data_IF_239043212576
#
_entry.id   IF_239043212576
#
_cell.length_a   1.000
_cell.length_b   1.000
_cell.length_c   1.000
_cell.angle_alpha   90.00
_cell.angle_beta   90.00
_cell.angle_gamma   90.00
#
_symmetry.space_group_name_H-M   'P 1'
#
loop_
_entity.id
_entity.type
_entity.pdbx_description
1 polymer ?
#
# COMPACT_ATOMS: atom_id res chain seq x y z
N UNK A 1 -23.09 -13.73 5.01
CA UNK A 1 -22.15 -14.94 4.49
C UNK A 1 -20.82 -14.16 4.63
N UNK A 2 -19.94 -14.42 5.71
CA UNK A 2 -18.50 -14.37 6.55
C UNK A 2 -17.48 -14.34 4.84
N UNK A 3 -16.84 -13.43 4.96
CA UNK A 3 -16.02 -13.03 4.14
C UNK A 3 -14.57 -13.77 4.56
N UNK A 4 -14.06 -14.88 3.76
CA UNK A 4 -12.70 -15.12 4.49
C UNK A 4 -11.69 -14.44 3.35
N UNK A 5 -11.38 -13.34 4.50
CA UNK A 5 -9.91 -12.68 3.82
C UNK A 5 -8.50 -13.13 4.06
N UNK A 6 -7.79 -13.72 3.34
CA UNK A 6 -6.04 -14.03 3.72
C UNK A 6 -5.53 -13.23 3.94
N UNK A 7 -4.57 -13.43 5.01
CA UNK A 7 -3.86 -12.19 5.23
C UNK A 7 -2.66 -12.54 4.07
N UNK A 8 -2.61 -11.53 3.25
CA UNK A 8 -1.66 -12.14 1.87
C UNK A 8 -2.05 -12.92 0.50
N UNK A 9 -3.19 -12.95 0.52
CA UNK A 9 -3.65 -12.97 -1.17
C UNK A 9 -4.61 -11.78 -1.55
N UNK A 10 -4.08 -10.84 -1.10
CA UNK A 10 -4.45 -9.12 -2.36
C UNK A 10 -3.86 -8.93 -3.33
N UNK A 11 -4.48 -9.62 -4.11
CA UNK A 11 -4.05 -9.55 -6.02
C UNK A 11 -4.29 -7.91 -5.86
N UNK A 12 -3.89 -7.68 -5.52
CA UNK A 12 -4.00 -6.15 -6.07
C UNK A 12 -3.01 -5.48 -7.01
N UNK A 13 -3.17 -5.58 -8.39
CA UNK A 13 -2.06 -5.35 -9.08
C UNK A 13 -1.99 -4.04 -9.42
N UNK A 14 -1.19 -3.26 -8.68
CA UNK A 14 -0.22 -2.13 -8.90
C UNK A 14 0.83 -2.69 -9.62
N UNK A 15 0.73 -3.24 -11.02
CA UNK A 15 1.68 -3.27 -11.72
C UNK A 15 0.99 -3.69 -13.21
N UNK A 16 0.65 -3.39 -14.12
CA UNK A 16 0.13 -3.59 -15.18
C UNK A 16 0.92 -4.84 -15.81
N UNK A 17 0.17 -6.37 -15.33
CA UNK A 17 -0.23 -7.22 -16.21
C UNK A 17 -1.56 -7.90 -16.49
N UNK A 18 -2.01 -7.98 -17.29
CA UNK A 18 -2.93 -8.93 -17.93
C UNK A 18 -3.28 -9.91 -17.46
N UNK A 19 -4.49 -10.01 -16.29
CA UNK A 19 -4.53 -11.73 -15.98
C UNK A 19 -5.75 -11.86 -16.92
N UNK A 20 -5.92 -12.98 -17.81
CA UNK A 20 -6.53 -13.83 -18.33
C UNK A 20 -7.12 -14.50 -17.33
N UNK A 21 -8.68 -14.20 -17.24
CA UNK A 21 -9.82 -14.82 -16.22
C UNK A 21 -9.48 -16.02 -16.71
N UNK A 22 -9.35 -17.29 -16.30
CA UNK A 22 -9.29 -18.80 -16.18
C UNK A 22 -10.95 -19.07 -16.18
N UNK A 23 -11.96 -19.42 -16.96
CA UNK A 23 -13.35 -19.53 -17.26
C UNK A 23 -13.49 -20.98 -16.73
N UNK A 24 -13.84 -21.66 -15.55
CA UNK A 24 -14.43 -22.86 -15.31
C UNK A 24 -14.62 -23.01 -14.24
N UNK A 25 -16.59 -23.39 -13.94
CA UNK A 25 -17.47 -24.36 -14.27
C UNK A 25 -18.66 -23.77 -14.45
N UNK A 26 -19.22 -23.69 -15.40
CA UNK A 26 -20.48 -23.87 -15.01
C UNK A 26 -21.21 -24.93 -16.06
N UNK A 27 -21.52 -26.13 -15.00
CA UNK A 27 -22.34 -26.92 -16.04
C UNK A 27 -23.96 -26.83 -15.87
N UNK A 28 -24.50 -26.95 -16.81
CA UNK A 28 -25.80 -26.53 -16.85
C UNK A 28 -26.57 -26.69 -18.67
N UNK A 29 -26.41 -27.29 -19.25
CA UNK A 29 -26.80 -28.35 -20.61
C UNK A 29 -27.27 -27.15 -21.69
N UNK A 30 -27.95 -27.46 -22.88
CA UNK A 30 -27.06 -28.29 -23.56
C UNK A 30 -27.11 -27.69 -24.88
N UNK A 31 -26.16 -28.50 -26.15
CA UNK A 31 -26.63 -27.86 -27.87
C UNK A 31 -25.45 -27.06 -27.93
N UNK A 32 -24.19 -26.93 -29.20
CA UNK A 32 -24.39 -28.35 -30.01
C UNK A 32 -23.13 -28.00 -30.69
N UNK A 33 -22.33 -29.28 -31.20
CA UNK A 33 -21.69 -29.49 -32.80
C UNK A 33 -20.09 -28.68 -32.72
N UNK A 34 -19.26 -30.06 -31.87
CA UNK A 34 -18.14 -29.92 -33.20
C UNK A 34 -18.20 -29.54 -34.82
N UNK A 35 -17.24 -29.68 -34.90
CA UNK A 35 -16.90 -29.21 -36.84
C UNK A 35 -15.25 -29.77 -36.55
N UNK A 36 -15.51 -31.12 -37.39
CA UNK A 36 -13.99 -31.67 -37.98
C UNK A 36 -13.41 -30.65 -39.23
N UNK A 37 -12.69 -29.89 -39.40
CA UNK A 37 -12.34 -29.80 -40.96
C UNK A 37 -11.92 -31.03 -41.78
N UNK A 38 -12.59 -31.17 -42.46
CA UNK A 38 -11.63 -32.62 -43.36
C UNK A 38 -12.04 -32.27 -44.75
N UNK A 39 -10.82 -32.48 -45.77
CA UNK A 39 -10.37 -32.01 -47.01
C UNK A 39 -11.41 -32.48 -48.26
N UNK A 40 -11.38 -32.25 -49.31
CA UNK A 40 -11.06 -33.42 -50.52
C UNK A 40 -12.83 -32.71 -51.62
N UNK A 41 -13.17 -32.62 -52.39
CA UNK A 41 -12.35 -32.35 -53.70
C UNK A 41 -13.78 -32.37 -54.97
N UNK A 42 -13.41 -31.64 -55.96
CA UNK A 42 -13.44 -31.70 -57.26
C UNK A 42 -15.05 -31.20 -57.83
N UNK A 43 -15.02 -29.95 -58.50
CA UNK A 43 -15.65 -30.13 -59.98
C UNK A 43 -16.90 -29.96 -60.45
N UNK A 44 -18.04 -29.00 -61.08
CA UNK A 44 -18.83 -29.33 -62.11
C UNK A 44 -18.47 -27.47 -62.58
N UNK A 45 -18.67 -27.35 -63.89
CA UNK A 45 -18.91 -26.09 -65.13
C UNK A 45 -20.04 -25.83 -64.44
N UNK A 46 -20.36 -24.61 -64.82
CA UNK A 46 -20.52 -23.64 -66.29
C UNK A 46 -20.93 -22.29 -66.31
N UNK A 47 -20.16 -21.59 -67.46
CA UNK A 47 -20.78 -20.29 -68.08
C UNK A 47 -20.74 -18.85 -67.06
N UNK A 48 -20.13 -17.95 -68.35
CA UNK A 48 -19.27 -16.85 -68.20
C UNK A 48 -20.53 -15.75 -67.50
N UNK A 49 -20.52 -14.76 -66.73
CA UNK A 49 -20.76 -13.31 -66.86
C UNK A 49 -19.20 -12.47 -66.27
N UNK A 50 -19.21 -11.15 -66.75
CA UNK A 50 -18.13 -10.44 -66.34
C UNK A 50 -18.60 -9.79 -64.97
N UNK A 51 -18.05 -9.87 -64.17
CA UNK A 51 -17.97 -8.72 -62.53
C UNK A 51 -17.14 -7.84 -62.70
N UNK A 52 -17.27 -6.29 -62.75
CA UNK A 52 -16.97 -5.71 -62.46
C UNK A 52 -16.41 -5.98 -60.63
N UNK A 53 -15.13 -5.47 -60.58
CA UNK A 53 -14.57 -5.42 -59.44
C UNK A 53 -14.76 -4.57 -58.34
N UNK A 54 -15.71 -4.32 -57.55
CA UNK A 54 -15.29 -3.35 -56.59
C UNK A 54 -14.81 -3.85 -55.64
N UNK A 55 -13.77 -3.16 -55.52
CA UNK A 55 -12.91 -3.84 -54.67
C UNK A 55 -13.82 -3.08 -53.16
N UNK A 56 -14.82 -3.67 -52.14
CA UNK A 56 -15.30 -4.00 -51.21
C UNK A 56 -14.06 -3.62 -50.22
N UNK A 57 -13.87 -2.57 -49.61
CA UNK A 57 -12.85 -2.59 -48.44
C UNK A 57 -13.22 -4.03 -47.27
N UNK A 58 -12.34 -4.50 -46.87
CA UNK A 58 -12.75 -5.71 -46.29
C UNK A 58 -13.93 -5.48 -44.88
N UNK A 59 -14.64 -5.75 -44.87
CA UNK A 59 -15.18 -5.67 -43.34
C UNK A 59 -14.34 -6.27 -42.19
N UNK A 60 -12.78 -6.79 -42.07
CA UNK A 60 -12.18 -7.28 -41.52
C UNK A 60 -11.53 -5.64 -41.06
N UNK A 61 -11.11 -4.79 -41.84
CA UNK A 61 -10.76 -3.15 -41.76
C UNK A 61 -11.46 -2.20 -40.65
N UNK A 62 -12.31 -2.32 -41.24
CA UNK A 62 -13.15 -1.81 -39.82
C UNK A 62 -13.64 -2.47 -38.66
N UNK A 63 -13.29 -3.48 -38.75
CA UNK A 63 -13.85 -4.54 -37.34
C UNK A 63 -12.06 -4.40 -36.73
N UNK A 64 -10.95 -4.21 -37.02
CA UNK A 64 -9.54 -4.30 -36.54
C UNK A 64 -9.53 -2.89 -36.44
N UNK A 65 -10.20 -1.21 -36.76
CA UNK A 65 -10.00 -0.17 -36.42
C UNK A 65 -10.98 0.02 -35.53
N UNK A 66 -12.27 -1.00 -35.04
CA UNK A 66 -13.25 -0.57 -33.73
C UNK A 66 -12.52 -0.96 -33.09
N UNK A 67 -12.13 -2.34 -32.98
CA UNK A 67 -11.34 -3.38 -31.85
C UNK A 67 -10.07 -1.80 -31.23
N UNK A 68 -9.24 -1.95 -31.94
CA UNK A 68 -8.35 -0.52 -31.97
C UNK A 68 -8.74 0.67 -31.34
N UNK A 69 -10.00 1.16 -31.36
CA UNK A 69 -10.87 2.31 -31.03
C UNK A 69 -10.98 1.91 -29.58
N UNK A 70 -11.13 0.63 -29.16
CA UNK A 70 -12.18 0.26 -27.83
C UNK A 70 -11.00 -0.28 -27.30
N UNK A 71 -10.01 -0.68 -27.82
CA UNK A 71 -8.88 -1.00 -27.03
C UNK A 71 -8.19 0.56 -26.65
N UNK A 72 -7.81 1.15 -27.23
CA UNK A 72 -7.39 2.72 -26.97
C UNK A 72 -8.14 3.52 -25.92
N UNK A 73 -9.71 3.27 -26.28
CA UNK A 73 -10.46 3.61 -24.99
C UNK A 73 -10.57 2.72 -23.63
N UNK A 74 -10.80 1.69 -23.80
CA UNK A 74 -9.91 0.71 -22.62
C UNK A 74 -8.60 0.90 -22.05
N UNK A 75 -7.67 1.30 -22.54
CA UNK A 75 -6.60 1.77 -21.88
C UNK A 75 -6.41 2.90 -21.90
N UNK A 76 -7.58 4.27 -22.06
CA UNK A 76 -7.27 5.25 -21.70
C UNK A 76 -8.43 5.60 -20.08
N UNK A 77 -9.18 4.31 -19.67
CA UNK A 77 -10.24 4.57 -19.15
C UNK A 77 -9.88 3.25 -17.50
N UNK A 78 -8.19 2.31 -18.23
CA UNK A 78 -7.41 2.01 -16.79
C UNK A 78 -6.65 2.64 -16.47
N UNK A 79 -6.39 4.35 -16.64
CA UNK A 79 -4.92 4.69 -16.26
C UNK A 79 -4.63 4.81 -14.83
N UNK A 80 -4.44 3.97 -14.19
CA UNK A 80 -4.28 3.83 -12.25
C UNK A 80 -2.94 5.19 -12.32
N UNK A 81 -3.38 6.67 -11.67
CA UNK A 81 -2.37 6.98 -11.35
C UNK A 81 -1.94 6.73 -10.26
N UNK A 82 -0.26 7.23 -10.07
CA UNK A 82 0.02 6.67 -8.35
C UNK A 82 0.12 8.19 -7.73
N UNK A 83 -0.33 8.46 -6.52
CA UNK A 83 0.02 9.64 -6.13
C UNK A 83 1.40 10.25 -6.06
N UNK A 84 1.10 11.48 -6.28
CA UNK A 84 2.53 12.22 -6.71
C UNK A 84 3.49 12.05 -5.49
N UNK A 85 4.80 12.30 -6.39
CA UNK A 85 5.57 12.31 -4.82
C UNK A 85 5.74 13.54 -3.74
N UNK A 86 5.49 13.42 -2.79
CA UNK A 86 5.63 13.83 -1.74
C UNK A 86 6.67 14.77 -1.35
N UNK A 87 8.17 14.53 -2.19
CA UNK A 87 8.89 15.60 -2.20
C UNK A 87 9.52 16.08 -3.73
N UNK A 88 9.09 17.19 -3.72
CA UNK A 88 9.28 17.78 -5.15
C UNK A 88 10.52 19.09 -5.38
N UNK A 89 11.08 18.66 -6.48
CA UNK A 89 12.62 20.11 -5.97
C UNK A 89 12.61 20.70 -7.59
N UNK A 90 12.72 22.10 -7.79
CA UNK A 90 12.64 22.86 -8.61
C UNK A 90 14.41 22.98 -9.08
N UNK A 91 15.03 22.11 -9.06
CA UNK A 91 16.73 22.34 -8.98
C UNK A 91 17.32 21.21 -8.92
N UNK A 92 17.08 20.40 -9.69
CA UNK A 92 17.58 18.74 -9.28
C UNK A 92 17.44 18.45 -7.61
N UNK A 93 18.19 18.53 -6.89
CA UNK A 93 17.85 17.55 -5.70
C UNK A 93 17.76 19.24 -4.64
N UNK A 94 17.63 20.06 -5.38
CA UNK A 94 18.06 21.59 -4.46
C UNK A 94 16.32 22.31 -4.47
N UNK A 95 15.89 23.60 -3.42
CA UNK A 95 14.87 24.04 -3.77
C UNK A 95 13.71 22.74 -3.39
N UNK A 96 13.65 22.38 -2.61
CA UNK A 96 12.24 21.57 -2.09
C UNK A 96 11.38 21.71 -1.27
N UNK A 97 10.27 20.88 -2.06
CA UNK A 97 9.04 21.28 -0.93
C UNK A 97 8.27 19.98 -0.86
N UNK A 98 7.51 19.94 0.50
CA UNK A 98 7.24 18.41 0.57
C UNK A 98 5.98 18.44 0.88
N UNK A 99 5.02 17.70 0.94
CA UNK A 99 3.39 17.47 0.95
C UNK A 99 3.35 16.10 2.16
N UNK A 100 2.04 15.67 2.43
CA UNK A 100 1.47 14.39 2.68
C UNK A 100 1.02 13.98 1.75
N UNK A 101 0.53 12.46 1.84
CA UNK A 101 -0.03 12.10 1.05
C UNK A 101 -1.22 12.60 -0.12
N UNK A 102 -2.06 13.51 0.26
CA UNK A 102 -2.80 14.14 0.19
C UNK A 102 -2.31 15.22 -0.71
N UNK A 103 -1.52 16.08 -0.79
CA UNK A 103 -0.60 16.79 -1.28
C UNK A 103 -0.62 18.39 -0.28
N UNK A 104 -1.28 18.13 0.60
CA UNK A 104 -1.13 19.10 1.29
C UNK A 104 -1.14 18.82 3.06
N UNK A 105 -0.59 19.68 3.49
CA UNK A 105 -0.88 19.45 5.23
C UNK A 105 -2.13 20.20 6.11
N UNK A 106 -2.92 19.85 6.69
CA UNK A 106 -4.02 20.40 7.51
C UNK A 106 -4.44 22.45 7.62
N UNK A 107 -2.99 22.60 7.58
CA UNK A 107 -2.71 23.94 7.49
C UNK A 107 -2.39 24.96 6.60
N UNK A 108 -2.60 24.13 5.33
CA UNK A 108 -2.00 24.07 4.37
C UNK A 108 -0.71 24.91 3.66
N UNK A 109 -0.06 25.06 4.73
CA UNK A 109 1.52 25.27 4.58
C UNK A 109 2.42 24.80 3.52
N UNK A 110 2.95 25.71 3.08
CA UNK A 110 3.82 24.99 2.30
C UNK A 110 5.42 24.64 3.15
N UNK A 111 5.72 23.17 2.91
CA UNK A 111 6.78 22.50 3.66
C UNK A 111 7.68 22.64 3.01
N UNK A 112 9.06 23.56 3.37
CA UNK A 112 10.34 23.82 2.39
C UNK A 112 11.08 22.88 2.60
N UNK A 113 12.34 23.05 2.13
CA UNK A 113 13.88 22.17 2.29
C UNK A 113 14.94 22.38 1.11
N UNK A 114 15.74 22.76 1.97
CA UNK A 114 17.35 23.41 1.07
C UNK A 114 17.25 22.52 0.28
N UNK A 115 17.58 21.03 0.42
CA UNK A 115 17.31 19.72 -0.38
C UNK A 115 16.84 18.41 0.01
N UNK A 116 16.42 17.62 -0.97
CA UNK A 116 17.02 16.25 -0.32
C UNK A 116 17.78 14.91 -1.14
N UNK A 117 17.87 13.92 -0.05
CA UNK A 117 18.47 12.98 -0.58
C UNK A 117 18.09 12.10 -0.62
N UNK A 118 18.81 10.98 -1.56
CA UNK A 118 17.65 9.77 -1.54
C UNK A 118 18.48 8.40 -1.29
N UNK A 119 18.98 8.01 -0.28
CA UNK A 119 20.12 7.10 0.10
C UNK A 119 19.13 5.83 -0.37
N UNK A 120 20.11 4.79 -1.14
CA UNK A 120 19.91 3.14 -1.76
C UNK A 120 20.45 2.33 -0.63
N UNK A 121 21.25 2.83 0.35
CA UNK A 121 21.94 1.83 1.18
C UNK A 121 21.95 2.32 2.13
N UNK A 122 22.29 1.42 3.75
CA UNK A 122 22.40 1.96 5.05
C UNK A 122 23.76 2.72 4.90
N UNK A 123 24.97 2.41 4.41
CA UNK A 123 25.99 3.83 3.75
C UNK A 123 25.71 4.88 3.62
N UNK A 124 25.03 4.97 1.79
CA UNK A 124 24.33 6.75 1.86
C UNK A 124 23.77 7.09 2.58
N UNK A 125 23.04 6.24 3.52
CA UNK A 125 22.11 7.44 4.81
C UNK A 125 22.99 7.38 5.39
N UNK A 126 24.25 6.68 5.86
CA UNK A 126 25.31 7.03 7.22
C UNK A 126 25.79 8.38 6.43
N UNK A 127 26.54 8.52 5.35
CA UNK A 127 26.55 9.60 4.40
C UNK A 127 25.94 10.82 4.77
N UNK A 128 24.66 10.47 4.34
CA UNK A 128 23.56 11.87 4.30
C UNK A 128 23.22 12.39 5.67
N UNK A 129 23.42 11.64 6.85
CA UNK A 129 23.14 12.32 8.05
C UNK A 129 24.78 12.47 8.69
N UNK A 130 25.74 12.07 8.13
CA UNK A 130 27.15 13.03 8.41
C UNK A 130 27.33 13.79 7.50
N UNK A 131 26.87 14.29 6.53
CA UNK A 131 27.29 15.53 6.07
C UNK A 131 26.05 16.55 6.12
N UNK A 132 24.86 16.20 6.72
CA UNK A 132 23.67 17.31 7.52
C UNK A 132 24.33 17.51 8.70
N UNK A 133 24.96 16.67 9.31
CA UNK A 133 25.57 16.92 10.46
C UNK A 133 26.60 18.09 10.56
N UNK A 134 27.77 17.30 9.27
CA UNK A 134 29.07 18.67 9.37
C UNK A 134 28.64 20.20 8.89
N UNK A 135 27.46 20.23 8.11
CA UNK A 135 26.89 20.95 8.04
C UNK A 135 25.77 22.05 8.83
N UNK A 136 25.94 21.60 10.16
CA UNK A 136 24.55 21.83 11.40
C UNK A 136 23.15 21.97 10.42
N UNK A 137 22.86 21.55 9.75
CA UNK A 137 21.39 21.43 9.26
C UNK A 137 20.52 20.42 9.89
N UNK A 138 19.35 21.09 9.76
CA UNK A 138 18.09 20.30 10.72
C UNK A 138 17.67 19.11 8.99
N UNK A 139 17.87 18.19 9.64
CA UNK A 139 17.27 16.65 9.00
C UNK A 139 15.78 16.43 9.58
N UNK A 140 15.14 16.03 8.06
CA UNK A 140 13.86 15.26 8.40
C UNK A 140 13.41 14.32 7.10
N UNK A 141 13.19 13.08 7.70
CA UNK A 141 12.80 11.92 7.15
C UNK A 141 11.81 12.08 6.61
N UNK A 142 11.36 11.92 4.76
CA UNK A 142 10.71 11.77 4.06
C UNK A 142 10.35 10.19 3.60
N UNK A 143 9.64 9.67 4.24
CA UNK A 143 8.65 8.04 3.80
C UNK A 143 8.36 7.86 2.06
N UNK A 144 8.38 7.16 1.48
CA UNK A 144 7.57 6.80 0.26
C UNK A 144 6.40 8.02 -0.19
N UNK A 145 5.61 7.66 0.89
CA UNK A 145 3.97 8.53 0.48
C UNK A 145 3.62 9.65 1.63
N UNK A 146 4.94 10.17 2.46
CA UNK A 146 4.43 11.04 3.46
C UNK A 146 3.02 11.32 3.95
N UNK A 147 2.61 9.89 4.35
CA UNK A 147 1.10 9.92 4.89
C UNK A 147 0.52 10.61 6.49
N UNK A 148 1.44 10.71 7.00
CA UNK A 148 1.24 11.36 8.12
C UNK A 148 0.54 12.91 7.40
N UNK A 149 -0.85 13.27 8.51
CA UNK A 149 -0.97 14.65 8.72
C UNK A 149 -0.50 15.85 8.85
N UNK A 150 0.24 14.96 10.18
CA UNK A 150 0.72 16.09 11.20
C UNK A 150 2.61 16.23 10.04
N UNK A 151 2.49 17.08 10.03
CA UNK A 151 4.13 17.91 9.59
C UNK A 151 5.34 17.12 10.41
N UNK A 152 5.53 16.30 11.12
CA UNK A 152 6.75 15.50 11.39
C UNK A 152 7.95 15.45 10.22
N UNK A 153 7.59 15.71 8.87
CA UNK A 153 8.92 15.51 7.63
C UNK A 153 8.99 16.80 7.21
N UNK A 154 8.49 18.04 7.92
CA UNK A 154 8.99 19.18 8.03
C UNK A 154 10.30 19.50 8.72
N UNK A 155 11.23 20.36 8.02
CA UNK A 155 12.36 20.68 8.78
C UNK A 155 12.23 22.22 9.56
N UNK A 156 11.82 22.69 9.15
CA UNK A 156 11.11 23.99 10.06
C UNK A 156 11.77 25.52 9.23
N UNK A 157 11.76 25.45 7.64
CA UNK A 157 12.48 26.48 7.05
C UNK A 157 13.41 25.88 5.91
N UNK A 158 13.71 26.93 5.23
CA UNK A 158 14.22 26.84 3.77
C UNK A 158 15.57 26.19 3.96
N UNK A 159 16.39 25.91 5.19
CA UNK A 159 17.99 25.16 5.21
C UNK A 159 18.14 24.05 5.39
N UNK A 160 17.02 23.40 5.85
CA UNK A 160 17.05 21.80 5.97
C UNK A 160 17.08 20.91 5.09
N UNK A 161 17.26 19.91 5.48
CA UNK A 161 17.56 19.05 4.62
C UNK A 161 16.29 17.36 4.77
N UNK A 162 15.75 17.29 3.58
CA UNK A 162 14.94 16.12 3.59
C UNK A 162 15.55 14.96 3.32
N UNK A 163 15.70 13.94 4.05
CA UNK A 163 16.08 12.57 3.65
C UNK A 163 14.85 11.21 3.40
N UNK A 164 14.79 10.99 2.04
CA UNK A 164 13.83 10.26 1.64
C UNK A 164 14.35 8.68 1.57
N UNK A 165 13.20 7.84 2.44
CA UNK A 165 13.66 6.36 2.59
C UNK A 165 13.06 6.03 1.68
N UNK A 166 12.69 6.61 0.72
CA UNK A 166 11.70 5.75 -0.80
C UNK A 166 12.35 4.70 -1.54
N UNK A 167 13.72 4.55 -1.37
CA UNK A 167 14.34 3.43 -2.04
C UNK A 167 15.17 2.43 -1.08
N UNK A 168 15.27 2.85 0.39
CA UNK A 168 15.69 1.77 1.12
C UNK A 168 14.71 0.89 1.72
N UNK A 169 14.22 -0.18 0.54
CA UNK A 169 12.93 -0.95 0.62
C UNK A 169 12.92 -2.25 0.42
N UNK A 170 14.23 -2.70 0.70
CA UNK A 170 14.80 -4.19 0.47
C UNK A 170 14.47 -5.03 1.65
N UNK A 171 13.96 -6.49 1.15
CA UNK A 171 14.25 -7.45 2.57
C UNK A 171 15.41 -7.86 2.80
N UNK A 172 15.76 -7.76 3.92
CA UNK A 172 17.67 -8.06 4.35
C UNK A 172 17.61 -9.26 5.12
N UNK A 173 16.97 -9.70 5.43
CA UNK A 173 16.78 -11.47 6.36
C UNK A 173 15.17 -11.99 6.41
N UNK A 174 15.11 -13.07 5.54
CA UNK A 174 13.79 -13.59 6.64
C UNK A 174 14.47 -15.21 7.26
N UNK A 175 14.32 -15.40 8.20
CA UNK A 175 14.50 -16.72 9.42
C UNK A 175 12.66 -17.04 9.38
N UNK A 176 12.14 -18.25 8.52
CA UNK A 176 10.98 -18.92 8.33
C UNK A 176 11.05 -19.92 9.57
N UNK A 177 11.90 -19.91 10.59
CA UNK A 177 12.13 -21.22 11.36
C UNK A 177 11.61 -20.28 12.89
N UNK A 178 12.08 -19.53 13.15
CA UNK A 178 12.18 -18.28 13.98
C UNK A 178 10.92 -17.48 13.75
N UNK A 179 10.38 -17.04 12.90
CA UNK A 179 9.37 -16.17 12.52
C UNK A 179 9.73 -14.67 12.87
N UNK A 180 11.28 -14.93 11.84
CA UNK A 180 11.30 -13.22 11.83
C UNK A 180 11.86 -12.31 10.45
N UNK A 181 11.70 -11.39 10.43
CA UNK A 181 11.89 -10.54 9.14
C UNK A 181 12.22 -9.70 9.25
N UNK A 182 13.46 -8.86 8.36
CA UNK A 182 14.41 -7.58 9.19
C UNK A 182 14.42 -7.14 7.29
N UNK A 183 13.73 -5.90 7.26
CA UNK A 183 13.58 -5.03 5.85
C UNK A 183 14.27 -3.58 6.40
N UNK A 184 14.40 -3.10 4.95
CA UNK A 184 14.79 -1.42 5.04
C UNK A 184 13.15 -1.07 5.21
N UNK A 185 13.52 0.52 5.81
CA UNK A 185 12.69 1.31 6.69
C UNK A 185 11.55 1.62 5.40
N UNK A 186 11.94 2.30 4.04
CA UNK A 186 11.23 2.17 3.21
C UNK A 186 10.56 1.40 2.95
N UNK A 187 10.54 0.14 2.89
CA UNK A 187 9.88 -0.75 2.61
C UNK A 187 8.17 -0.39 2.69
N UNK A 188 7.43 -1.23 1.83
CA UNK A 188 6.34 -0.69 1.73
C UNK A 188 5.38 -1.82 2.47
N UNK A 189 3.92 -1.59 3.43
CA UNK A 189 3.35 -2.51 4.53
C UNK A 189 3.16 -3.48 3.30
N UNK A 190 2.39 -2.77 2.44
CA UNK A 190 1.88 -4.32 1.17
C UNK A 190 3.01 -5.26 0.80
N UNK A 191 3.81 -4.90 0.40
CA UNK A 191 5.33 -5.72 0.13
C UNK A 191 5.49 -6.47 1.44
N UNK A 192 5.87 -6.01 2.59
CA UNK A 192 6.39 -7.11 3.62
C UNK A 192 5.54 -7.75 3.80
N UNK A 193 4.12 -7.59 4.09
CA UNK A 193 3.08 -8.96 4.07
C UNK A 193 2.98 -10.04 3.01
N UNK A 194 3.25 -9.38 1.66
CA UNK A 194 3.95 -10.21 0.71
C UNK A 194 4.85 -11.10 0.87
N UNK A 195 6.06 -10.57 0.93
CA UNK A 195 7.21 -11.00 1.84
C UNK A 195 6.96 -12.18 3.01
N UNK A 196 6.06 -11.79 3.68
CA UNK A 196 5.81 -12.42 5.07
C UNK A 196 5.82 -13.85 4.73
N UNK A 197 4.18 -13.58 3.74
CA UNK A 197 3.60 -14.84 3.39
C UNK A 197 3.97 -15.52 2.18
N UNK A 198 4.76 -15.35 1.48
CA UNK A 198 5.73 -16.70 0.56
C UNK A 198 6.69 -17.14 1.61
N UNK A 199 7.00 -16.55 2.50
CA UNK A 199 7.48 -17.63 3.50
C UNK A 199 6.86 -18.50 4.57
N UNK A 200 5.42 -17.87 4.14
CA UNK A 200 4.84 -18.77 5.43
C UNK A 200 4.21 -18.19 6.93
N UNK A 201 4.70 -16.64 6.95
CA UNK A 201 4.65 -15.87 8.00
C UNK A 201 3.79 -14.80 7.52
N UNK A 202 3.10 -14.13 8.96
CA UNK A 202 2.25 -12.87 8.62
C UNK A 202 2.42 -11.95 10.13
N UNK A 203 2.26 -10.64 9.83
CA UNK A 203 2.01 -9.99 11.13
C UNK A 203 0.79 -10.29 12.03
N UNK A 204 1.44 -10.15 13.21
CA UNK A 204 0.20 -10.45 14.07
C UNK A 204 -0.73 -9.41 13.96
N UNK A 205 -0.72 -8.21 13.65
CA UNK A 205 -1.61 -7.31 13.51
C UNK A 205 -0.96 -5.99 12.68
N UNK A 206 -1.72 -5.61 11.66
CA UNK A 206 -1.47 -4.10 11.18
C UNK A 206 -3.00 -3.11 10.86
N UNK A 207 -2.34 -1.95 10.53
CA UNK A 207 -3.44 -0.93 10.04
C UNK A 207 -4.17 -1.29 8.96
N UNK A 208 -4.92 -0.65 8.84
CA UNK A 208 -5.78 -0.53 7.22
C UNK A 208 -5.30 -0.21 6.31
N UNK A 209 -4.93 0.38 6.44
CA UNK A 209 -3.96 1.59 4.96
C UNK A 209 -2.54 0.55 4.67
N UNK A 210 -2.27 -0.53 3.55
CA UNK A 210 -1.14 -1.02 3.81
C UNK A 210 -0.32 -0.18 2.90
N UNK A 211 -0.15 0.93 2.41
CA UNK A 211 0.55 1.74 1.66
C UNK A 211 1.32 2.93 2.93
N UNK A 212 1.22 2.59 3.66
CA UNK A 212 2.39 3.04 4.84
C UNK A 212 3.85 2.49 4.69
N UNK A 213 5.07 2.80 4.93
CA UNK A 213 6.11 2.56 5.25
C UNK A 213 6.54 2.20 6.31
N UNK A 214 7.19 0.79 6.84
CA UNK A 214 7.60 0.65 8.07
C UNK A 214 8.36 1.60 8.83
N UNK A 215 9.18 1.86 8.40
CA UNK A 215 9.92 3.19 9.28
C UNK A 215 8.24 4.39 9.75
N UNK A 216 7.82 4.64 9.03
CA UNK A 216 6.74 5.51 9.18
C UNK A 216 5.87 5.32 9.90
N UNK A 217 5.38 4.02 10.03
CA UNK A 217 4.75 3.01 10.90
C UNK A 217 5.23 2.85 12.02
N UNK A 218 6.42 2.96 12.41
CA UNK A 218 6.70 2.53 13.54
C UNK A 218 6.66 4.29 14.60
N UNK A 219 7.36 4.95 13.55
CA UNK A 219 7.61 6.83 13.91
C UNK A 219 6.49 6.72 14.40
N UNK A 220 5.43 6.48 14.40
CA UNK A 220 4.00 7.31 14.37
C UNK A 220 2.90 6.20 14.95
N UNK A 221 3.41 5.30 15.80
CA UNK A 221 2.99 3.88 17.11
C UNK A 221 1.79 3.51 15.80
N UNK A 222 1.81 3.42 14.46
CA UNK A 222 0.55 3.06 14.20
C UNK A 222 0.34 1.55 14.67
N UNK A 223 -1.44 1.58 14.56
CA UNK A 223 -1.73 -0.02 15.03
C UNK A 223 -2.69 -0.57 14.22
N UNK A 224 -3.39 -1.70 14.16
CA UNK A 224 -4.64 -2.30 14.23
C UNK A 224 -5.48 -2.13 15.39
N UNK A 225 -6.94 -2.93 15.25
CA UNK A 225 -7.77 -3.39 15.98
C UNK A 225 -7.53 -4.49 16.90
N UNK A 226 -6.98 -4.28 18.16
CA UNK A 226 -6.82 -5.53 19.24
C UNK A 226 -7.01 -5.23 20.26
N UNK A 227 -7.52 -6.00 20.76
CA UNK A 227 -7.23 -6.13 22.59
C UNK A 227 -6.89 -7.39 23.51
N UNK A 228 -6.07 -7.95 22.37
CA UNK A 228 -5.83 -9.58 22.57
C UNK A 228 -4.33 -9.46 22.53
N UNK A 229 -3.54 -10.70 23.52
CA UNK A 229 -2.13 -10.38 23.31
C UNK A 229 -1.23 -9.53 23.56
N UNK A 230 -0.23 -8.69 22.87
CA UNK A 230 0.20 -7.59 23.25
C UNK A 230 -0.64 -6.45 22.74
N UNK A 231 -1.55 -6.64 21.88
CA UNK A 231 -2.71 -5.53 21.46
C UNK A 231 -2.19 -5.49 20.16
N UNK A 232 -2.21 -4.54 19.17
CA UNK A 232 -2.45 -4.44 17.93
C UNK A 232 -1.72 -3.45 17.52
N UNK A 233 -0.97 -2.55 18.57
CA UNK A 233 0.45 -1.99 18.20
C UNK A 233 1.67 -2.03 17.17
N UNK A 234 2.27 -2.22 16.36
CA UNK A 234 2.94 -3.14 15.13
C UNK A 234 4.27 -2.90 16.35
N UNK A 235 4.89 -1.98 16.59
CA UNK A 235 6.04 -1.59 17.58
C UNK A 235 5.71 -2.62 18.32
N UNK A 236 5.10 -3.39 18.93
CA UNK A 236 5.10 -4.89 19.85
C UNK A 236 6.01 -5.31 19.34
N UNK A 237 5.42 -5.99 18.33
CA UNK A 237 6.39 -6.86 17.18
C UNK A 237 7.67 -6.65 16.77
N UNK A 238 8.08 -5.49 17.37
CA UNK A 238 9.75 -5.00 16.21
C UNK A 238 10.78 -5.64 17.93
N UNK A 239 11.71 -6.09 17.28
CA UNK A 239 12.83 -7.42 18.19
C UNK A 239 14.11 -6.79 17.81
N UNK A 240 14.20 -5.87 16.77
CA UNK A 240 15.80 -5.06 16.57
C UNK A 240 15.27 -3.90 15.83
N UNK A 241 16.13 -2.69 15.58
CA UNK A 241 16.16 -1.86 14.93
C UNK A 241 17.36 -1.46 14.85
N UNK A 242 18.01 -1.01 13.28
CA UNK A 242 19.14 0.03 13.12
C UNK A 242 18.74 1.36 12.78
N UNK A 243 19.35 2.44 13.56
CA UNK A 243 19.04 3.60 13.54
C UNK A 243 20.47 4.57 13.04
N UNK A 244 20.03 5.40 11.90
CA UNK A 244 21.25 6.18 12.32
C UNK A 244 21.00 7.74 12.86
N UNK A 245 22.01 7.83 13.77
CA UNK A 245 22.36 8.86 14.36
C UNK A 245 23.61 9.78 14.13
N UNK A 246 23.30 11.41 14.60
CA UNK A 246 24.57 11.89 14.48
C UNK A 246 25.47 11.20 15.68
N UNK A 247 26.90 11.50 15.26
CA UNK A 247 27.46 11.31 16.38
C UNK A 247 28.96 12.45 16.51
N UNK A 248 29.77 12.35 17.22
CA UNK A 248 31.18 13.39 17.00
C UNK A 248 31.81 12.95 15.80
N UNK A 249 33.03 14.17 15.59
CA UNK A 249 33.61 14.41 14.43
C UNK A 249 34.68 12.97 14.61
N UNK A 250 34.86 12.31 15.83
CA UNK A 250 35.56 11.39 16.18
C UNK A 250 35.16 10.08 15.74
N UNK A 251 34.03 9.75 15.39
CA UNK A 251 33.01 8.80 14.68
C UNK A 251 33.11 9.25 13.60
N UNK A 252 33.09 10.06 12.75
CA UNK A 252 32.91 10.37 11.49
C UNK A 252 31.36 11.36 11.32
N UNK A 253 31.18 11.69 12.56
CA UNK A 253 29.68 12.44 12.29
C UNK A 253 28.35 11.92 11.86
N UNK A 254 27.98 10.74 11.89
CA UNK A 254 26.82 9.65 11.86
C UNK A 254 27.68 8.25 12.20
N UNK A 255 26.50 7.89 13.19
CA UNK A 255 26.81 6.37 13.36
C UNK A 255 25.37 5.22 13.23
N UNK A 256 25.84 4.48 12.93
CA UNK A 256 24.77 2.89 13.02
C UNK A 256 24.84 2.73 14.63
N UNK A 257 23.43 2.74 15.16
CA UNK A 257 23.47 1.76 16.21
C UNK A 257 22.23 0.77 15.70
N UNK A 258 22.75 -0.54 16.75
CA UNK A 258 21.78 -1.91 16.33
C UNK A 258 21.61 -1.82 17.71
N UNK A 259 20.05 -2.23 17.83
CA UNK A 259 19.14 -1.54 19.07
C UNK A 259 18.56 -3.35 18.91
N UNK A 260 19.20 -4.02 19.74
CA UNK A 260 18.58 -5.51 19.96
C UNK A 260 17.35 -5.75 21.12
N UNK A 261 16.39 -6.63 21.42
CA UNK A 261 15.49 -6.61 21.92
C UNK A 261 15.35 -6.67 23.27
N UNK A 262 16.81 -6.48 23.92
CA UNK A 262 17.18 -6.25 25.24
C UNK A 262 17.83 -4.36 25.50
N UNK A 263 17.92 -4.50 24.49
CA UNK A 263 18.75 -2.70 24.36
C UNK A 263 17.68 -1.99 25.01
N UNK A 264 18.61 -0.67 25.79
CA UNK A 264 17.25 -0.24 27.22
C UNK A 264 16.58 1.06 25.82
N UNK A 265 17.02 1.78 25.03
CA UNK A 265 16.69 2.35 24.16
C UNK A 265 15.84 1.90 22.84
N UNK A 266 15.52 0.91 22.96
CA UNK A 266 14.51 0.05 21.74
C UNK A 266 13.16 1.10 21.94
N UNK A 267 12.63 1.20 22.96
CA UNK A 267 11.16 0.90 23.37
C UNK A 267 11.06 2.87 22.80
N UNK A 268 12.10 3.65 22.89
CA UNK A 268 12.39 5.29 22.44
C UNK A 268 12.03 5.38 20.77
N UNK A 269 13.12 4.35 20.13
CA UNK A 269 13.08 4.42 18.68
C UNK A 269 12.23 3.42 17.79
N UNK A 270 11.47 2.80 18.83
CA UNK A 270 10.10 2.03 18.19
C UNK A 270 8.83 2.74 18.04
N UNK A 271 9.10 4.09 18.99
CA UNK A 271 7.82 5.44 18.32
C UNK A 271 8.49 6.55 18.30
N UNK A 272 9.39 6.82 17.31
CA UNK A 272 10.57 7.69 17.55
C UNK A 272 10.10 8.70 17.41
N UNK A 273 8.84 9.26 16.41
CA UNK A 273 8.38 10.22 15.59
C UNK A 273 9.47 10.93 14.63
N UNK A 274 10.21 10.68 14.61
CA UNK A 274 11.26 10.74 13.71
C UNK A 274 12.28 11.98 13.73
N UNK A 275 12.39 11.89 15.43
CA UNK A 275 13.00 12.41 15.91
C UNK A 275 14.49 12.35 16.38
N UNK A 276 14.48 10.82 16.85
CA UNK A 276 15.56 10.63 17.83
C UNK A 276 16.91 10.18 16.80
N UNK A 277 16.45 9.93 15.30
CA UNK A 277 17.56 9.84 14.45
C UNK A 277 16.65 8.77 13.06
N UNK A 278 17.10 8.32 11.61
CA UNK A 278 16.82 8.15 10.87
C UNK A 278 16.94 6.32 10.76
N UNK A 279 15.95 5.77 11.32
CA UNK A 279 15.64 3.74 11.05
C UNK A 279 15.97 3.72 9.84
N UNK A 280 16.91 2.77 9.46
CA UNK A 280 17.56 2.05 8.62
C UNK A 280 16.84 0.44 8.25
N UNK A 281 16.81 0.06 9.46
CA UNK A 281 16.34 -1.32 9.36
C UNK A 281 15.43 -1.78 10.52
N UNK A 282 14.63 -2.74 9.92
CA UNK A 282 14.13 -3.13 11.55
C UNK A 282 13.53 -4.70 11.33
N UNK A 283 13.85 -5.38 12.52
CA UNK A 283 13.37 -6.97 12.64
C UNK A 283 12.17 -7.15 13.42
N UNK A 284 11.27 -7.41 12.15
CA UNK A 284 9.94 -8.21 13.03
C UNK A 284 9.94 -9.28 13.67
N UNK A 285 8.82 -9.78 14.70
CA UNK A 285 8.65 -11.02 15.00
C UNK A 285 7.34 -11.20 14.71
N UNK A 286 7.30 -12.31 13.84
CA UNK A 286 6.00 -12.86 12.73
C UNK A 286 5.35 -14.31 13.32
N UNK A 287 4.13 -14.03 13.07
CA UNK A 287 3.17 -15.36 13.54
C UNK A 287 3.36 -16.19 12.23
N UNK A 288 2.98 -17.40 12.31
CA UNK A 288 2.34 -18.68 10.91
C UNK A 288 1.43 -17.82 10.28
N UNK A 289 1.19 -18.02 9.07
CA UNK A 289 0.63 -17.26 8.11
C UNK A 289 -1.28 -17.84 8.68
N UNK A 290 -1.91 -17.06 8.79
CA UNK A 290 -3.53 -17.25 9.31
C UNK A 290 -4.26 -16.90 8.23
N UNK A 291 -5.72 -17.04 8.45
CA UNK A 291 -6.38 -16.17 7.62
C UNK A 291 -7.59 -15.51 8.27
N UNK A 292 -8.48 -14.77 8.32
CA UNK A 292 -9.54 -13.79 8.74
C UNK A 292 -11.10 -14.30 8.35
N UNK A 293 -11.73 -14.19 9.50
CA UNK A 293 -13.51 -14.32 8.87
C UNK A 293 -13.60 -12.89 8.81
N UNK A 294 -14.12 -12.39 8.08
CA UNK A 294 -14.81 -11.15 8.38
C UNK A 294 -16.11 -10.77 8.27
N UNK A 295 -16.66 -10.59 8.81
CA UNK A 295 -18.62 -9.80 8.53
C UNK A 295 -18.69 -8.35 9.29
N UNK A 296 -19.31 -7.74 8.24
CA UNK A 296 -20.46 -6.34 8.76
C UNK A 296 -21.67 -6.79 9.89
N UNK A 297 -22.05 -6.28 10.25
CA UNK A 297 -23.03 -6.13 11.55
C UNK A 297 -23.82 -5.01 11.50
N UNK A 298 -24.68 -4.21 10.64
CA UNK A 298 -25.29 -2.48 11.16
C UNK A 298 -26.47 -3.05 12.72
N UNK A 299 -26.17 -2.24 13.42
CA UNK A 299 -26.92 -2.15 14.83
C UNK A 299 -27.31 -0.74 14.95
N UNK A 300 -28.41 -0.60 15.81
CA UNK A 300 -28.71 0.66 16.20
C UNK A 300 -27.62 1.01 16.94
N UNK A 301 -27.86 2.37 17.62
CA UNK A 301 -26.62 2.48 18.68
C UNK A 301 -27.09 2.37 19.95
N UNK A 302 -27.94 2.01 20.27
CA UNK A 302 -28.72 2.09 21.35
C UNK A 302 -27.63 1.70 22.84
N UNK A 303 -26.95 0.29 22.24
CA UNK A 303 -26.24 -0.55 23.56
C UNK A 303 -24.85 -0.10 23.08
N UNK A 304 -24.27 0.93 22.63
CA UNK A 304 -22.83 1.32 21.66
C UNK A 304 -21.85 1.15 22.93
N UNK A 305 -22.26 2.26 24.21
CA UNK A 305 -21.15 2.37 24.97
C UNK A 305 -21.00 1.03 25.78
N UNK A 306 -22.21 0.11 26.12
CA UNK A 306 -21.79 -1.09 26.88
C UNK A 306 -20.95 -2.16 25.78
N UNK A 307 -21.80 -1.79 24.70
CA UNK A 307 -20.85 -3.53 23.30
C UNK A 307 -19.12 -3.04 23.14
N UNK A 308 -18.77 -1.91 23.30
CA UNK A 308 -17.24 -1.55 22.52
C UNK A 308 -16.01 -2.38 23.38
N UNK A 309 -16.20 -2.58 24.93
CA UNK A 309 -15.35 -3.83 25.26
C UNK A 309 -15.53 -4.96 25.16
N UNK A 310 -16.64 -5.14 25.25
CA UNK A 310 -17.20 -6.78 24.79
C UNK A 310 -17.01 -7.25 23.77
N UNK A 311 -17.38 -6.30 22.51
CA UNK A 311 -16.84 -6.62 21.56
C UNK A 311 -15.14 -6.79 20.49
N UNK A 312 -14.40 -6.17 21.63
CA UNK A 312 -13.06 -6.27 21.58
C UNK A 312 -12.75 -7.78 22.09
N UNK A 313 -13.32 -8.23 23.09
CA UNK A 313 -13.01 -9.35 23.71
C UNK A 313 -13.75 -10.15 23.00
N UNK A 314 -14.71 -10.16 22.27
CA UNK A 314 -15.18 -11.41 21.42
C UNK A 314 -14.62 -11.43 20.25
N UNK A 315 -13.83 -10.15 19.39
CA UNK A 315 -13.63 -10.55 18.36
C UNK A 315 -12.11 -9.91 18.17
N UNK A 316 -10.81 -10.69 17.73
CA UNK A 316 -9.61 -10.92 17.89
C UNK A 316 -9.11 -9.27 17.11
N UNK A 317 -9.56 -8.87 15.98
CA UNK A 317 -9.62 -7.83 15.13
C UNK A 317 -10.72 -7.12 14.98
N UNK A 318 -11.46 -7.47 15.39
CA UNK A 318 -12.80 -6.59 15.37
C UNK A 318 -12.51 -4.78 15.64
N UNK A 319 -13.71 -4.27 14.90
CA UNK A 319 -13.72 -2.49 15.27
C UNK A 319 -15.41 -2.44 15.18
N UNK A 320 -15.16 -1.02 15.44
CA UNK A 320 -16.74 -0.37 15.74
C UNK A 320 -16.58 1.12 15.02
N UNK A 321 -17.87 0.70 13.84
CA UNK A 321 -17.77 2.40 13.21
C UNK A 321 -19.26 3.01 13.48
N UNK A 322 -19.33 3.99 14.05
CA UNK A 322 -20.27 4.59 14.73
C UNK A 322 -20.85 5.74 13.31
N UNK A 323 -22.33 6.00 12.87
CA UNK A 323 -22.47 7.13 12.09
C UNK A 323 -23.79 7.52 12.92
N UNK A 324 -23.37 9.15 13.29
CA UNK A 324 -24.12 9.28 14.20
C UNK A 324 -25.47 10.22 13.44
N UNK A 325 -25.21 10.59 12.57
CA UNK A 325 -26.50 11.39 11.47
C UNK A 325 -27.41 10.14 11.55
N UNK A 326 -26.93 8.75 11.27
CA UNK A 326 -28.00 7.69 11.09
C UNK A 326 -28.48 6.91 12.46
N UNK A 327 -27.94 7.20 13.45
CA UNK A 327 -28.19 6.22 14.64
C UNK A 327 -27.90 5.19 14.68
N UNK A 328 -26.63 4.87 13.58
CA UNK A 328 -26.29 3.14 13.31
C UNK A 328 -24.92 3.29 13.67
N UNK A 329 -24.53 2.10 13.92
CA UNK A 329 -23.23 1.37 13.87
C UNK A 329 -22.93 0.38 13.35
N UNK A 330 -21.63 0.43 12.75
CA UNK A 330 -21.41 -0.75 11.47
C UNK A 330 -20.46 -1.64 12.71
N UNK A 331 -20.51 -2.51 12.88
CA UNK A 331 -19.66 -4.11 13.82
C UNK A 331 -18.85 -4.51 12.72
N UNK A 332 -17.86 -4.79 12.99
CA UNK A 332 -16.88 -5.19 12.59
C UNK A 332 -16.59 -6.79 13.23
N UNK A 333 -16.92 -8.04 12.85
CA UNK A 333 -16.83 -9.39 13.43
C UNK A 333 -15.31 -9.70 12.53
N UNK A 334 -14.42 -9.54 13.42
CA UNK A 334 -13.44 -10.32 12.57
C UNK A 334 -12.31 -11.15 13.51
N UNK A 335 -12.13 -12.62 13.24
CA UNK A 335 -11.59 -13.54 13.39
C UNK A 335 -10.83 -13.98 13.15
N UNK A 336 -9.48 -14.52 13.63
CA UNK A 336 -8.72 -15.73 13.16
C UNK A 336 -9.34 -16.90 13.11
N UNK A 337 -8.98 -17.46 11.85
CA UNK A 337 -9.35 -18.35 11.44
C UNK A 337 -8.01 -19.42 10.77
N UNK A 338 -8.45 -20.90 10.42
CA UNK A 338 -7.58 -21.74 9.97
C UNK A 338 -7.41 -21.23 8.78
N UNK A 339 -5.75 -21.53 8.23
CA UNK A 339 -5.96 -21.75 7.03
C UNK A 339 -6.60 -22.07 5.61
N UNK A 340 -6.64 -23.25 6.46
CA UNK A 340 -7.73 -24.27 5.19
C UNK A 340 -9.48 -23.77 5.55
N UNK A 341 -9.52 -22.92 6.26
CA UNK A 341 -10.85 -22.76 6.24
C UNK A 341 -11.67 -22.33 4.80
N UNK A 342 -12.46 -22.52 3.88
CA UNK A 342 -13.18 -21.98 2.98
C UNK A 342 -13.44 -20.98 2.54
N UNK A 343 -13.44 -19.76 1.70
CA UNK A 343 -13.47 -18.37 1.63
C UNK A 343 -14.13 -18.09 0.26
N UNK A 344 -14.69 -17.08 -0.20
CA UNK A 344 -15.05 -16.38 -0.93
C UNK A 344 -13.90 -15.00 -1.55
N UNK A 345 -13.05 -14.68 -0.75
CA UNK A 345 -12.03 -13.60 -0.54
C UNK A 345 -12.82 -12.29 -1.24
N UNK A 346 -14.39 -11.93 -0.79
CA UNK A 346 -14.84 -10.73 -1.23
C UNK A 346 -14.74 -9.77 -0.17
N UNK A 347 -13.50 -8.34 0.31
CA UNK A 347 -14.01 -8.12 1.34
C UNK A 347 -15.16 -6.69 0.62
N UNK A 348 -16.16 -6.83 0.95
CA UNK A 348 -17.53 -5.96 0.57
C UNK A 348 -17.30 -4.69 1.84
N UNK A 349 -16.66 -4.37 2.41
CA UNK A 349 -16.40 -3.26 2.84
C UNK A 349 -16.14 -1.98 1.68
N UNK A 350 -17.47 -1.17 1.15
CA UNK A 350 -17.72 -0.03 0.20
C UNK A 350 -16.31 0.94 0.20
N UNK A 351 -15.46 1.20 1.18
CA UNK A 351 -14.14 1.84 1.28
C UNK A 351 -13.02 1.42 0.57
N UNK A 352 -13.04 0.30 0.01
CA UNK A 352 -11.96 -0.35 -0.59
C UNK A 352 -12.59 -1.08 -2.05
N UNK A 353 -13.54 -0.40 -2.63
CA UNK A 353 -14.17 -0.80 -3.63
C UNK A 353 -13.19 -0.13 -4.67
N UNK A 354 -12.72 -0.41 -5.88
CA UNK A 354 -12.22 0.28 -6.83
C UNK A 354 -13.15 1.19 -7.26
N UNK A 355 -12.88 2.81 -7.23
CA UNK A 355 -13.28 3.82 -7.62
C UNK A 355 -12.46 3.82 -9.28
N UNK A 356 -13.82 4.61 -9.84
CA UNK A 356 -13.36 5.07 -11.21
C UNK A 356 -12.06 6.26 -11.38
N UNK A 357 -11.01 5.94 -12.16
CA UNK A 357 -10.19 7.12 -12.22
C UNK A 357 -10.81 8.81 -11.83
N UNK A 358 -12.24 8.51 -12.87
CA UNK A 358 -12.52 9.76 -13.07
C UNK A 358 -13.01 10.53 -12.08
N UNK A 359 -13.70 9.86 -10.85
CA UNK A 359 -14.29 9.87 -9.86
C UNK A 359 -13.12 10.70 -8.61
N UNK A 360 -12.07 9.61 -8.78
CA UNK A 360 -11.10 10.46 -7.86
C UNK A 360 -10.51 11.57 -8.41
N UNK A 361 -10.25 11.79 -9.61
CA UNK A 361 -10.30 13.57 -10.38
C UNK A 361 -10.92 14.04 -9.54
N UNK A 362 -12.23 13.85 -9.84
CA UNK A 362 -13.15 15.07 -9.53
C UNK A 362 -13.31 15.50 -8.09
N UNK A 363 -12.92 14.70 -7.29
CA UNK A 363 -12.94 15.05 -5.91
C UNK A 363 -11.72 15.30 -5.46
N UNK A 364 -10.50 15.34 -6.43
CA UNK A 364 -9.08 16.30 -6.43
C UNK A 364 -9.04 17.20 -6.64
N UNK A 365 -10.41 17.68 -7.91
CA UNK A 365 -10.36 18.68 -8.35
C UNK A 365 -11.74 19.86 -7.45
N UNK A 366 -12.25 18.66 -6.94
CA UNK A 366 -13.43 19.62 -5.91
C UNK A 366 -12.78 20.37 -4.43
N UNK A 367 -11.61 19.33 -4.58
CA UNK A 367 -11.50 19.18 -3.22
C UNK A 367 -10.53 20.51 -3.68
N UNK A 368 -10.05 20.71 -4.78
CA UNK A 368 -9.05 21.88 -5.28
C UNK A 368 -9.72 22.95 -5.37
N UNK A 369 -10.89 23.30 -5.64
CA UNK A 369 -12.36 24.44 -6.29
C UNK A 369 -12.34 24.79 -4.72
N UNK A 370 -13.30 23.89 -3.97
CA UNK A 370 -13.10 24.32 -2.15
C UNK A 370 -12.12 24.66 -1.53
N UNK A 371 -10.62 24.59 -1.98
CA UNK A 371 -9.57 25.37 -1.68
C UNK A 371 -9.35 26.67 -2.27
N UNK A 372 -10.13 27.21 -2.96
CA UNK A 372 -10.23 28.21 -3.91
C UNK A 372 -11.33 29.81 -3.06
N UNK A 373 -11.96 28.79 -2.44
CA UNK A 373 -13.11 29.89 -2.13
C UNK A 373 -13.29 29.54 -0.47
N UNK A 374 -12.21 29.43 0.00
CA UNK A 374 -11.14 29.76 1.88
C UNK A 374 -10.70 30.60 1.90
#
# INVERSE_FOLDING_TARGET
MASVVVCARVSCSLQGQVCCMRVRELRGWPNASEVWLTKVGNTIRSREDRFTVITLVRPRAMQILLLLLILTLIIRLTSSSPPLDPVACSNGMSNCTVTNANGYFPDRSICRAANAIYPRTEQELLAAVAAAAVAKRKVKVATRYSHSFTKLTCPGGRDGTIISTRWLNRTVQIDGKKGLLTVESGMVLSDLMRVAAAAGLCLPNSPYWSAVTVGGLLATGAHGSSLWGKGSAVHEYVVGIRIVTPAPASQGFAVVRELGADHPDLDAVKVSLGVLGVISQVTLALQPLFKRSVTFVTRDESDLADQVAAWGGLHEFGDIRWLPHQRKVIYREDNRVDISSPGNGLNDFPAFWSLPAHEIVAARVEAKILRGIA
#
